data_IF_748931246949
#
_entry.id   IF_748931246949
#
_cell.length_a   1.000
_cell.length_b   1.000
_cell.length_c   1.000
_cell.angle_alpha   90.00
_cell.angle_beta   90.00
_cell.angle_gamma   90.00
#
_symmetry.space_group_name_H-M   'P 1'
#
loop_
_entity.id
_entity.type
_entity.pdbx_description
1 polymer ?
#
# COMPACT_ATOMS: atom_id res chain seq x y z
N UNK A 1 -9.60 9.11 7.78
CA UNK A 1 -8.73 8.04 9.18
C UNK A 1 -7.41 8.94 9.25
N UNK A 2 -6.76 8.65 10.47
CA UNK A 2 -5.24 9.44 10.67
C UNK A 2 -4.61 8.00 9.73
N UNK A 3 -3.73 8.28 8.86
CA UNK A 3 -2.18 7.92 8.83
C UNK A 3 -1.45 7.12 9.48
N UNK A 4 -1.19 5.65 9.43
CA UNK A 4 -0.62 5.13 10.38
C UNK A 4 1.19 5.23 9.49
N UNK A 5 2.36 5.50 10.08
CA UNK A 5 3.41 5.45 9.62
C UNK A 5 4.07 4.54 10.14
N UNK A 6 4.60 3.07 9.38
CA UNK A 6 5.07 2.17 10.08
C UNK A 6 6.81 2.20 9.91
N UNK A 7 7.92 2.34 10.50
CA UNK A 7 9.41 2.16 9.82
C UNK A 7 9.75 0.96 10.31
N UNK A 8 10.37 0.41 9.38
CA UNK A 8 11.17 -1.35 9.55
C UNK A 8 12.29 -1.37 9.24
N UNK A 9 12.93 -1.04 10.36
CA UNK A 9 14.67 -0.87 9.98
C UNK A 9 15.40 -1.06 11.34
N UNK A 10 16.58 -2.21 11.60
CA UNK A 10 17.00 -3.00 12.58
C UNK A 10 18.14 -2.09 13.17
N UNK A 11 18.32 -0.83 12.05
CA UNK A 11 19.53 0.23 12.84
C UNK A 11 18.55 1.87 13.19
N UNK A 12 17.57 1.36 13.13
CA UNK A 12 16.77 2.98 13.32
C UNK A 12 16.68 2.94 14.77
N UNK A 13 16.00 4.05 15.23
CA UNK A 13 14.78 3.72 17.08
C UNK A 13 14.35 5.04 16.97
N UNK A 14 13.44 5.06 17.63
CA UNK A 14 12.58 6.55 18.11
C UNK A 14 13.17 7.60 17.96
N UNK A 15 14.82 7.30 18.55
CA UNK A 15 15.42 8.69 18.50
C UNK A 15 16.35 9.42 17.05
N UNK A 16 15.99 8.56 15.88
CA UNK A 16 16.78 8.69 14.93
C UNK A 16 16.13 9.63 13.73
N UNK A 17 17.12 10.25 13.20
CA UNK A 17 16.97 11.91 12.73
C UNK A 17 15.97 11.25 11.82
N UNK A 18 15.81 10.27 10.67
CA UNK A 18 14.70 10.49 10.12
C UNK A 18 13.17 10.60 10.67
N UNK A 19 12.97 9.47 11.81
CA UNK A 19 12.08 9.26 12.72
C UNK A 19 11.34 10.27 13.43
N UNK A 20 12.27 11.11 13.65
CA UNK A 20 12.44 12.32 14.28
C UNK A 20 11.91 13.14 13.59
N UNK A 21 12.17 13.50 12.39
CA UNK A 21 11.69 14.58 10.90
C UNK A 21 10.27 14.00 11.02
N UNK A 22 9.78 13.06 10.57
CA UNK A 22 8.31 12.44 10.33
C UNK A 22 7.88 12.86 11.26
N UNK A 23 7.83 12.02 12.78
CA UNK A 23 7.35 12.79 13.95
C UNK A 23 6.95 14.37 14.18
N UNK A 24 7.65 15.15 13.82
CA UNK A 24 7.73 16.02 13.71
C UNK A 24 7.10 17.22 12.88
N UNK A 25 7.22 16.72 11.82
CA UNK A 25 6.37 17.25 10.21
C UNK A 25 4.90 17.09 10.47
N UNK A 26 4.54 15.22 10.82
CA UNK A 26 3.47 14.39 10.64
C UNK A 26 2.96 14.64 12.31
N UNK A 27 2.80 15.11 12.80
CA UNK A 27 2.42 15.35 14.34
C UNK A 27 0.89 14.75 14.78
N UNK A 28 0.03 14.39 13.81
CA UNK A 28 -1.24 14.12 13.54
C UNK A 28 -1.07 11.81 13.35
N UNK A 29 -0.16 12.02 12.97
CA UNK A 29 0.60 10.53 12.07
C UNK A 29 0.55 9.68 13.66
N UNK A 30 -0.05 8.36 13.71
CA UNK A 30 1.02 7.63 14.94
C UNK A 30 2.25 6.93 13.90
N UNK A 31 3.38 7.14 14.60
CA UNK A 31 4.26 6.37 14.08
C UNK A 31 5.06 5.37 15.04
N UNK A 32 5.36 4.49 14.28
CA UNK A 32 5.69 2.87 14.59
C UNK A 32 6.80 2.77 14.10
N UNK A 33 7.89 2.19 14.97
CA UNK A 33 9.39 1.41 14.83
C UNK A 33 9.48 0.03 15.05
N UNK A 34 9.67 -0.80 14.21
CA UNK A 34 10.27 -2.23 14.30
C UNK A 34 11.62 -2.44 13.82
N UNK A 35 12.19 -3.05 14.87
CA UNK A 35 13.51 -3.65 14.65
C UNK A 35 13.78 -5.12 13.36
N UNK A 36 12.61 -5.40 13.30
CA UNK A 36 12.54 -6.67 12.59
C UNK A 36 11.80 -6.37 11.55
N UNK A 37 11.57 -7.26 10.13
CA UNK A 37 10.99 -7.18 8.99
C UNK A 37 9.81 -7.94 9.44
N UNK A 38 10.16 -9.36 10.11
CA UNK A 38 9.17 -10.56 10.21
C UNK A 38 7.81 -10.10 10.86
N UNK A 39 8.29 -9.34 12.50
CA UNK A 39 7.41 -8.31 13.28
C UNK A 39 6.37 -7.46 12.31
N UNK A 40 7.61 -6.47 11.52
CA UNK A 40 6.48 -5.85 10.86
C UNK A 40 5.31 -6.30 9.34
N UNK A 41 5.80 -7.35 9.10
CA UNK A 41 4.49 -8.58 8.38
C UNK A 41 3.54 -9.21 9.26
N UNK A 42 3.70 -9.22 10.76
CA UNK A 42 2.55 -9.23 11.82
C UNK A 42 1.82 -9.01 11.51
N UNK A 43 2.50 -7.19 11.84
CA UNK A 43 1.86 -6.00 12.40
C UNK A 43 0.47 -5.29 11.39
N UNK A 44 1.19 -5.67 10.20
CA UNK A 44 0.63 -5.43 9.35
C UNK A 44 -0.87 -6.34 8.96
N UNK A 45 -0.15 -7.68 9.14
CA UNK A 45 -1.24 -8.66 9.04
C UNK A 45 -2.37 -8.78 10.24
N UNK A 46 -2.11 -8.08 11.43
CA UNK A 46 -3.11 -8.20 12.35
C UNK A 46 -4.33 -7.08 12.35
N UNK A 47 -4.44 -6.27 11.19
CA UNK A 47 -5.63 -4.96 10.68
C UNK A 47 -5.13 -4.71 9.65
N UNK A 48 -5.30 -5.40 8.35
CA UNK A 48 -5.46 -4.91 7.33
C UNK A 48 -6.28 -4.03 6.96
N UNK A 49 -7.23 -3.44 7.33
CA UNK A 49 -7.94 -2.24 7.38
C UNK A 49 -7.50 -0.71 7.42
N UNK A 50 -6.32 -1.33 8.18
CA UNK A 50 -5.06 0.64 8.53
C UNK A 50 -4.88 0.72 7.21
N UNK A 51 -4.83 1.86 6.80
CA UNK A 51 -4.21 2.58 5.73
C UNK A 51 -2.54 3.50 6.29
N UNK A 52 -1.75 2.03 5.68
CA UNK A 52 -0.07 1.89 6.63
C UNK A 52 0.55 2.21 5.54
N UNK A 53 1.58 3.57 6.20
CA UNK A 53 2.51 4.06 5.24
C UNK A 53 3.93 3.36 5.58
N UNK A 54 4.55 1.94 5.01
CA UNK A 54 5.50 1.46 5.48
C UNK A 54 6.82 1.97 4.52
N UNK A 55 7.38 2.62 6.01
CA UNK A 55 9.31 2.53 5.43
C UNK A 55 9.88 1.53 5.79
N UNK A 56 10.65 0.71 4.61
CA UNK A 56 11.09 -0.77 5.06
C UNK A 56 12.34 -0.86 4.41
N UNK A 57 13.53 -0.73 5.73
CA UNK A 57 14.31 -0.88 5.08
C UNK A 57 15.02 -2.29 3.71
N UNK A 58 16.00 -2.15 2.82
CA UNK A 58 16.30 -3.25 2.06
C UNK A 58 16.78 -4.39 2.57
N UNK A 59 17.72 -4.53 3.57
CA UNK A 59 18.41 -5.23 4.27
C UNK A 59 18.33 -5.25 6.15
N UNK A 60 18.65 -6.53 6.24
CA UNK A 60 18.04 -6.75 7.89
C UNK A 60 19.73 -7.70 8.21
N UNK A 61 19.84 -6.98 9.27
CA UNK A 61 21.16 -8.12 10.15
C UNK A 61 20.83 -9.92 10.55
N UNK A 62 19.63 -9.87 10.48
CA UNK A 62 18.86 -10.86 11.23
C UNK A 62 17.51 -10.72 10.45
N UNK A 63 17.09 -12.43 10.55
CA UNK A 63 15.09 -12.41 10.39
C UNK A 63 15.21 -12.58 8.81
N UNK A 64 14.24 -12.42 8.07
CA UNK A 64 13.61 -11.91 6.67
C UNK A 64 14.45 -10.56 6.00
N UNK A 65 14.97 -10.39 4.48
CA UNK A 65 15.13 -9.71 4.35
C UNK A 65 13.59 -8.40 4.16
N UNK A 66 13.97 -7.29 3.84
CA UNK A 66 12.83 -6.40 3.42
C UNK A 66 12.20 -6.57 2.27
N UNK A 67 12.78 -6.94 1.05
CA UNK A 67 12.35 -7.32 -0.22
C UNK A 67 11.11 -9.09 0.31
N UNK A 68 11.82 -9.77 1.16
CA UNK A 68 10.95 -10.94 1.42
C UNK A 68 9.82 -10.51 2.12
N UNK A 69 9.70 -9.49 3.12
CA UNK A 69 8.86 -8.98 3.43
C UNK A 69 8.02 -8.20 3.06
N UNK A 70 8.22 -7.28 2.16
CA UNK A 70 7.38 -6.79 0.76
C UNK A 70 6.50 -7.50 -0.08
N UNK A 71 7.14 -9.21 -0.75
CA UNK A 71 6.45 -9.83 -1.39
C UNK A 71 5.04 -10.52 -0.15
N UNK A 72 5.42 -10.60 1.09
CA UNK A 72 4.49 -11.36 1.86
C UNK A 72 3.83 -10.02 2.02
N UNK A 73 4.20 -9.12 2.77
CA UNK A 73 2.89 -7.74 2.66
C UNK A 73 1.46 -7.99 1.72
N UNK A 74 2.61 -7.76 0.32
CA UNK A 74 1.66 -7.66 -1.18
C UNK A 74 0.56 -8.93 -1.52
N UNK A 75 1.41 -10.27 -0.56
CA UNK A 75 0.19 -11.51 -1.15
C UNK A 75 -0.99 -11.50 0.16
N UNK A 76 -1.10 -9.85 1.00
CA UNK A 76 -2.15 -9.78 1.71
C UNK A 76 -3.11 -8.41 1.71
N UNK A 77 -2.63 -7.51 1.16
CA UNK A 77 -3.52 -6.66 0.92
C UNK A 77 -2.58 -5.09 -0.27
N UNK A 78 -3.54 -5.02 -0.88
CA UNK A 78 -3.14 -3.89 -1.56
C UNK A 78 -3.19 -1.95 -1.11
N UNK A 79 -3.70 -2.09 -0.08
CA UNK A 79 -3.75 -0.67 1.33
C UNK A 79 -2.69 -0.38 1.63
N UNK A 80 -1.63 -1.51 1.89
CA UNK A 80 -0.52 -0.94 2.29
C UNK A 80 0.78 -0.35 1.02
N UNK A 81 1.40 0.91 1.64
CA UNK A 81 2.25 1.73 0.33
C UNK A 81 3.89 1.46 0.82
N UNK A 82 4.68 0.94 0.38
CA UNK A 82 5.78 0.50 0.79
C UNK A 82 7.04 1.01 0.30
N UNK A 83 7.44 2.32 1.32
CA UNK A 83 8.67 2.94 0.56
C UNK A 83 9.79 2.12 0.95
N UNK A 84 10.90 1.21 -0.42
CA UNK A 84 11.98 0.47 -0.01
C UNK A 84 13.05 1.93 0.70
N UNK A 85 13.88 1.28 1.42
CA UNK A 85 14.98 2.44 2.06
C UNK A 85 15.89 2.11 1.73
N UNK A 86 17.19 2.55 1.49
CA UNK A 86 18.93 1.96 1.46
C UNK A 86 19.85 2.64 1.54
N UNK A 87 20.73 2.92 2.18
CA UNK A 87 22.00 3.52 2.17
C UNK A 87 22.65 3.13 0.36
N UNK A 88 22.32 2.23 0.05
CA UNK A 88 22.75 1.64 -1.31
C UNK A 88 22.14 2.01 -2.33
N UNK A 89 22.55 3.11 -3.90
CA UNK A 89 21.90 3.33 -4.40
C UNK A 89 21.46 2.10 -5.45
N UNK A 90 20.27 2.62 -6.60
CA UNK A 90 19.49 1.72 -7.24
C UNK A 90 20.42 1.01 -8.00
N UNK A 91 20.91 1.70 -8.59
CA UNK A 91 22.32 1.10 -9.57
C UNK A 91 23.41 -0.10 -8.83
N UNK A 92 23.44 -0.07 -7.89
CA UNK A 92 24.14 -1.52 -6.86
C UNK A 92 23.27 -2.17 -6.12
N UNK A 93 21.84 -2.20 -6.16
CA UNK A 93 20.88 -3.62 -6.32
C UNK A 93 21.31 -4.48 -7.43
N UNK A 94 20.71 -5.90 -6.10
CA UNK A 94 20.85 -6.81 -7.38
C UNK A 94 20.01 -6.91 -8.57
N UNK A 95 19.76 -7.33 -9.53
CA UNK A 95 18.99 -7.24 -10.37
C UNK A 95 17.58 -7.85 -9.90
N UNK A 96 17.65 -9.02 -9.36
CA UNK A 96 16.68 -9.88 -8.94
C UNK A 96 15.64 -8.99 -7.46
N UNK A 97 16.70 -8.39 -6.54
CA UNK A 97 15.95 -7.66 -6.26
C UNK A 97 15.15 -6.37 -6.77
N UNK A 98 16.41 -5.60 -7.84
CA UNK A 98 14.93 -4.79 -8.45
C UNK A 98 13.79 -5.17 -9.28
N UNK A 99 14.17 -6.19 -9.66
CA UNK A 99 12.67 -6.77 -10.33
C UNK A 99 11.62 -7.19 -9.09
N UNK A 100 12.09 -7.81 -8.20
CA UNK A 100 11.04 -8.02 -7.34
C UNK A 100 10.16 -6.82 -7.14
N UNK A 101 10.66 -5.35 -6.20
CA UNK A 101 10.48 -4.58 -6.12
C UNK A 101 9.51 -3.73 -7.31
N UNK A 102 9.75 -3.98 -8.65
CA UNK A 102 9.33 -3.32 -9.76
C UNK A 102 8.18 -3.92 -10.28
N UNK A 103 8.28 -5.26 -10.12
CA UNK A 103 7.23 -5.81 -10.54
C UNK A 103 5.82 -5.79 -9.47
N UNK A 104 5.77 -5.11 -8.77
CA UNK A 104 4.71 -5.01 -7.39
C UNK A 104 4.40 -3.01 -7.21
N UNK A 105 2.93 -3.33 -7.24
CA UNK A 105 2.86 -1.83 -7.43
C UNK A 105 2.76 -1.39 -6.02
N UNK A 106 2.70 0.19 -6.18
CA UNK A 106 2.53 0.82 -5.09
C UNK A 106 3.77 0.53 -4.09
N UNK A 107 5.04 0.44 -5.27
CA UNK A 107 6.65 0.66 -4.27
C UNK A 107 7.15 1.69 -4.66
N UNK A 108 7.34 2.53 -3.24
CA UNK A 108 8.55 3.84 -4.02
C UNK A 108 10.16 3.25 -3.38
N UNK A 109 11.04 4.42 -3.84
CA UNK A 109 12.43 4.00 -2.98
C UNK A 109 13.20 5.67 -2.73
N UNK A 110 13.82 5.40 -1.43
CA UNK A 110 14.42 6.72 -1.11
C UNK A 110 15.88 5.88 -0.54
N UNK A 111 16.63 6.48 -0.40
CA UNK A 111 18.08 6.76 0.67
C UNK A 111 17.42 7.14 1.85
N UNK A 112 17.67 6.67 2.51
CA UNK A 112 17.54 6.99 4.09
C UNK A 112 18.20 8.01 4.48
N UNK A 113 18.83 9.11 3.82
CA UNK A 113 19.24 10.36 3.59
C UNK A 113 18.20 11.53 3.12
N UNK A 114 17.34 10.90 2.16
CA UNK A 114 16.31 11.78 1.16
C UNK A 114 15.15 12.14 2.40
N UNK A 115 15.15 12.59 3.46
CA UNK A 115 13.93 13.07 4.03
C UNK A 115 12.85 14.00 3.59
N UNK A 116 13.45 14.78 2.86
CA UNK A 116 12.27 15.92 2.49
C UNK A 116 11.57 14.97 1.33
N UNK A 117 11.92 14.16 0.63
CA UNK A 117 11.63 12.95 -0.37
C UNK A 117 10.31 12.18 0.17
N UNK A 118 11.21 12.00 1.62
CA UNK A 118 10.49 11.41 2.85
C UNK A 118 8.99 11.77 2.70
N UNK A 119 8.84 12.35 3.08
CA UNK A 119 7.45 14.05 3.50
C UNK A 119 6.23 13.97 2.29
N UNK A 120 7.66 14.34 0.82
CA UNK A 120 6.49 14.25 -0.18
C UNK A 120 6.01 13.06 -0.96
N UNK A 121 6.82 11.73 -0.04
CA UNK A 121 5.76 10.30 -0.61
C UNK A 121 4.83 10.31 -0.06
N UNK A 122 5.15 10.55 1.45
CA UNK A 122 3.70 10.44 2.48
C UNK A 122 2.49 10.55 1.80
N UNK A 123 2.77 12.08 1.14
CA UNK A 123 1.48 12.86 1.26
C UNK A 123 1.72 12.45 -0.04
N UNK A 124 1.83 11.79 -1.39
CA UNK A 124 1.59 11.30 -2.61
C UNK A 124 0.92 9.75 -1.95
N UNK A 125 1.47 9.19 -1.21
CA UNK A 125 1.01 7.63 -1.01
C UNK A 125 -0.70 8.35 -0.50
N UNK A 126 -0.56 9.44 0.90
CA UNK A 126 -2.23 9.26 1.56
C UNK A 126 -2.96 9.42 -0.11
N UNK A 127 -2.17 10.52 -0.57
CA UNK A 127 -3.59 10.36 -1.72
C UNK A 127 -3.93 9.74 -2.69
N UNK A 128 -3.07 8.87 -3.19
CA UNK A 128 -3.42 7.43 -3.64
C UNK A 128 -3.85 6.78 -2.80
N UNK A 129 -4.07 5.91 -1.81
CA UNK A 129 -4.89 5.68 -0.75
C UNK A 129 -6.00 6.10 -0.61
N UNK A 130 -6.07 6.99 -1.17
CA UNK A 130 -7.86 7.63 -1.54
C UNK A 130 -8.37 7.95 -2.52
N UNK A 131 -8.01 7.95 -3.48
CA UNK A 131 -8.04 8.05 -5.16
C UNK A 131 -7.79 6.37 -6.05
N UNK A 132 -7.16 5.29 -5.68
CA UNK A 132 -6.80 4.28 -6.33
C UNK A 132 -8.28 3.44 -6.42
N UNK A 133 -8.81 3.10 -7.21
CA UNK A 133 -10.38 2.09 -7.65
C UNK A 133 -10.00 1.17 -6.08
N UNK A 134 -8.59 0.37 -6.73
CA UNK A 134 -8.38 -1.06 -5.84
C UNK A 134 -8.50 -0.86 -4.18
N UNK A 135 -8.07 0.60 -3.62
CA UNK A 135 -8.21 1.10 -2.37
C UNK A 135 -9.78 1.50 -2.08
N UNK A 136 -9.77 1.90 -2.82
CA UNK A 136 -11.46 2.67 -2.45
C UNK A 136 -12.10 1.12 -2.30
N UNK A 137 -12.54 0.77 -3.48
CA UNK A 137 -13.09 -0.35 -3.38
C UNK A 137 -12.81 -1.34 -2.06
N UNK A 138 -11.72 -1.67 -1.70
CA UNK A 138 -11.31 -2.34 -0.50
C UNK A 138 -11.99 -1.64 0.92
N UNK A 139 -11.75 -0.62 0.80
CA UNK A 139 -12.12 0.53 2.03
C UNK A 139 -13.61 0.09 2.02
N UNK A 140 -14.41 0.39 0.80
CA UNK A 140 -15.70 0.20 0.71
C UNK A 140 -16.57 -1.24 1.15
N UNK A 141 -15.77 -2.46 0.76
CA UNK A 141 -15.87 -3.69 1.45
C UNK A 141 -15.89 -3.45 2.80
N UNK A 142 -14.32 -3.25 3.58
CA UNK A 142 -14.28 -3.14 4.97
C UNK A 142 -15.14 -2.54 5.90
N UNK A 143 -15.69 -1.14 5.41
CA UNK A 143 -16.16 -0.50 6.11
C UNK A 143 -18.15 -1.13 5.65
N UNK A 144 -18.42 -2.46 4.91
CA UNK A 144 -19.69 -2.72 5.05
C UNK A 144 -19.62 -4.15 5.71
N UNK A 145 -20.65 -5.18 6.74
CA UNK A 145 -20.59 -6.52 7.35
C UNK A 145 -20.11 -7.40 6.02
N UNK A 146 -19.10 -7.83 6.61
CA UNK A 146 -18.35 -9.19 5.69
C UNK A 146 -19.62 -10.01 4.55
N UNK A 147 -20.78 -10.02 5.44
CA UNK A 147 -21.26 -11.24 4.73
C UNK A 147 -21.74 -10.72 3.28
N UNK A 148 -22.43 -9.32 3.16
CA UNK A 148 -22.36 -8.61 1.52
C UNK A 148 -21.13 -8.62 1.07
N UNK A 149 -19.51 -8.91 0.82
CA UNK A 149 -18.59 -8.95 0.38
C UNK A 149 -18.23 -10.17 -0.12
N UNK A 150 -19.18 -11.61 0.39
CA UNK A 150 -18.70 -12.63 -0.31
C UNK A 150 -19.95 -13.54 -1.03
N UNK A 151 -20.76 -12.53 -1.42
CA UNK A 151 -22.19 -12.81 -1.75
C UNK A 151 -21.60 -12.52 -2.90
N UNK A 152 -22.47 -13.27 -4.78
CA UNK A 152 -22.72 -12.91 -5.79
C UNK A 152 -22.81 -11.62 -6.23
N UNK A 153 -21.93 -10.95 -6.64
CA UNK A 153 -22.22 -9.35 -7.04
C UNK A 153 -22.49 -8.99 -8.45
N UNK A 154 -21.82 -10.04 -9.13
CA UNK A 154 -22.25 -9.88 -11.31
C UNK A 154 -21.88 -11.74 -11.33
N UNK A 155 -22.92 -11.59 -12.42
CA UNK A 155 -22.21 -12.80 -13.30
C UNK A 155 -21.76 -12.87 -14.65
N UNK A 156 -20.81 -13.17 -14.95
CA UNK A 156 -20.35 -12.64 -16.26
C UNK A 156 -19.55 -14.47 -16.88
N UNK A 157 -20.37 -14.79 -18.27
CA UNK A 157 -20.16 -16.12 -18.77
C UNK A 157 -20.84 -17.03 -17.88
N UNK A 158 -21.42 -17.02 -16.97
CA UNK A 158 -21.77 -18.33 -16.07
C UNK A 158 -21.11 -18.12 -15.31
N UNK A 159 -20.07 -17.35 -14.72
CA UNK A 159 -19.35 -17.25 -13.57
C UNK A 159 -19.50 -16.38 -12.43
N UNK A 160 -19.47 -16.61 -11.28
CA UNK A 160 -20.27 -15.70 -10.26
C UNK A 160 -19.16 -14.90 -9.42
N UNK A 161 -19.41 -13.85 -9.49
CA UNK A 161 -18.06 -13.17 -8.76
C UNK A 161 -18.71 -12.15 -7.64
N UNK A 162 -18.12 -12.22 -6.28
CA UNK A 162 -18.68 -11.35 -5.36
C UNK A 162 -18.02 -10.24 -5.21
N UNK A 163 -17.78 -9.30 -4.88
CA UNK A 163 -17.00 -8.07 -4.62
C UNK A 163 -15.49 -8.46 -4.32
N UNK A 164 -15.18 -9.03 -2.99
CA UNK A 164 -13.81 -9.51 -3.16
C UNK A 164 -13.08 -10.21 -4.25
N UNK A 165 -13.71 -10.99 -4.94
CA UNK A 165 -13.31 -11.57 -6.43
C UNK A 165 -13.08 -10.61 -7.36
N UNK A 166 -13.70 -9.92 -7.53
CA UNK A 166 -13.72 -8.42 -8.57
C UNK A 166 -12.31 -7.58 -7.74
N UNK A 167 -12.59 -7.13 -6.64
CA UNK A 167 -11.17 -6.44 -6.08
C UNK A 167 -9.67 -7.29 -6.45
N UNK A 168 -10.01 -8.84 -6.50
CA UNK A 168 -8.61 -9.64 -6.52
C UNK A 168 -8.29 -9.60 -7.96
N UNK A 169 -9.16 -9.68 -9.30
CA UNK A 169 -9.12 -9.92 -10.22
C UNK A 169 -8.62 -8.02 -10.81
N UNK A 170 -8.99 -6.85 -10.49
CA UNK A 170 -8.75 -5.82 -10.66
C UNK A 170 -7.08 -6.11 -10.21
N UNK A 171 -6.96 -6.04 -8.82
CA UNK A 171 -5.45 -6.34 -8.31
C UNK A 171 -4.47 -6.94 -8.90
N UNK A 172 -4.68 -8.07 -9.64
CA UNK A 172 -3.67 -8.72 -10.65
C UNK A 172 -4.13 -8.47 -12.17
N UNK A 173 -4.63 -7.40 -12.08
CA UNK A 173 -4.98 -6.58 -13.37
C UNK A 173 -4.85 -7.91 -14.52
N UNK A 174 -6.04 -8.61 -14.47
CA UNK A 174 -6.73 -9.82 -15.76
C UNK A 174 -7.37 -8.92 -16.61
N UNK A 175 -7.65 -9.34 -18.04
CA UNK A 175 -8.27 -9.25 -18.32
C UNK A 175 -9.76 -8.40 -18.06
N UNK A 176 -10.35 -9.40 -17.35
CA UNK A 176 -11.51 -9.18 -16.34
C UNK A 176 -11.56 -7.95 -15.67
N UNK A 177 -10.17 -7.59 -14.72
CA UNK A 177 -10.10 -6.55 -13.54
C UNK A 177 -9.82 -5.48 -14.56
N UNK A 178 -8.89 -5.17 -15.18
CA UNK A 178 -8.81 -4.09 -15.81
C UNK A 178 -10.46 -3.30 -16.85
N UNK A 179 -11.34 -4.59 -17.73
CA UNK A 179 -12.16 -4.51 -17.86
C UNK A 179 -13.19 -3.48 -16.88
N UNK A 180 -13.07 -3.72 -15.81
CA UNK A 180 -13.91 -3.40 -14.58
C UNK A 180 -13.84 -2.14 -13.84
N UNK A 181 -12.09 -1.96 -13.59
CA UNK A 181 -11.69 -1.14 -13.51
C UNK A 181 -11.83 0.16 -14.48
N UNK A 182 -11.93 -0.41 -15.71
CA UNK A 182 -12.13 1.00 -16.41
C UNK A 182 -13.39 1.17 -16.42
N UNK A 183 -14.27 0.43 -16.48
CA UNK A 183 -15.89 0.82 -16.42
C UNK A 183 -16.26 1.59 -15.15
N UNK A 184 -15.79 1.02 -13.94
CA UNK A 184 -16.26 1.80 -12.78
C UNK A 184 -15.80 3.27 -12.98
N UNK A 185 -14.28 3.87 -13.32
CA UNK A 185 -13.97 4.78 -14.04
C UNK A 185 -14.66 5.87 -14.79
N UNK A 186 -14.98 5.40 -15.60
CA UNK A 186 -15.75 5.80 -17.23
C UNK A 186 -17.17 6.51 -16.26
N UNK A 187 -17.93 5.08 -15.30
CA UNK A 187 -19.25 5.47 -14.84
C UNK A 187 -19.22 6.65 -14.03
N UNK A 188 -18.24 6.86 -12.86
CA UNK A 188 -18.38 7.59 -12.05
C UNK A 188 -17.81 8.98 -12.95
N UNK A 189 -17.31 9.29 -13.81
CA UNK A 189 -16.76 10.45 -15.18
C UNK A 189 -18.16 11.08 -15.61
N UNK A 190 -19.21 9.66 -15.64
CA UNK A 190 -20.05 9.45 -16.58
C UNK A 190 -21.18 10.74 -15.66
N UNK A 191 -21.33 10.25 -13.70
CA UNK A 191 -22.08 10.59 -12.92
C UNK A 191 -22.32 12.00 -12.75
N UNK A 192 -20.75 11.84 -12.38
CA UNK A 192 -20.22 13.71 -12.76
C UNK A 192 -20.33 15.01 -13.46
N UNK A 193 -20.17 14.47 -15.06
CA UNK A 193 -20.55 15.46 -15.98
C UNK A 193 -22.03 15.49 -16.16
N UNK A 194 -23.00 14.45 -15.88
CA UNK A 194 -24.94 14.67 -15.73
C UNK A 194 -24.86 15.26 -14.46
N UNK A 195 -24.44 16.03 -13.62
CA UNK A 195 -24.47 16.48 -12.22
C UNK A 195 -24.13 17.40 -12.51
N UNK A 196 -24.72 18.53 -12.21
CA UNK A 196 -24.19 19.98 -12.10
C UNK A 196 -23.58 19.73 -10.20
N UNK A 197 -22.24 19.05 -10.26
CA UNK A 197 -22.47 18.30 -9.00
C UNK A 197 -21.19 19.35 -8.81
N UNK A 198 -21.20 20.23 -7.50
CA UNK A 198 -20.02 21.19 -7.01
C UNK A 198 -18.71 20.19 -6.17
N UNK A 199 -17.69 19.58 -6.73
CA UNK A 199 -16.66 19.14 -5.93
C UNK A 199 -16.38 19.59 -4.09
#
# INVERSE_FOLDING_TARGET
>A
MKTEILIIDDHMSLHDPFVRSIRKNRPEAVVTVLDDAGKGVEYISNDLRKKVVVFLDCRFDSGIQGVDALRRIREKTSLVYIVMMSANPLSQMEEETLKAMINHRGIFFISNTEMDKALELIEKIEYLMDSKVDCVLEQWIMDRDDIVSNEPYIIVGGVEYSLRDILDEIRLQTPFGKEVEKKMVRLAVHLLQNKKASL
#
